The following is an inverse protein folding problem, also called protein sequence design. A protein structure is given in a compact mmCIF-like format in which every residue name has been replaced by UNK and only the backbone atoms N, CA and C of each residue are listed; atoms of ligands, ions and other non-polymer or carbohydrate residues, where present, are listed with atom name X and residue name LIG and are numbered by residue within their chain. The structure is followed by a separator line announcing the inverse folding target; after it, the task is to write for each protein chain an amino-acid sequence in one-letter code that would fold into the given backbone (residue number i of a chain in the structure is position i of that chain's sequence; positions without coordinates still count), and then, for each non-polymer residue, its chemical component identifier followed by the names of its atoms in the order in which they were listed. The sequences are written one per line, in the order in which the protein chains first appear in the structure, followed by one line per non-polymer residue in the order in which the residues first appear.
data_IF_340333552207
#
_entry.id   IF_340333552207
#
_cell.length_a   1.000
_cell.length_b   1.000
_cell.length_c   1.000
_cell.angle_alpha   90.00
_cell.angle_beta   90.00
_cell.angle_gamma   90.00
#
_symmetry.space_group_name_H-M   'P 1'
#
loop_
_entity.id
_entity.type
_entity.pdbx_description
1 polymer ?
#
# COMPACT_ATOMS: atom_id res chain seq x y z
N UNK A 1 10.15 -18.10 -29.44
CA UNK A 1 10.16 -17.35 -28.32
C UNK A 1 9.71 -18.31 -27.38
N UNK A 2 10.21 -18.26 -26.00
CA UNK A 2 9.67 -18.74 -24.98
C UNK A 2 9.19 -17.37 -24.29
N UNK A 3 8.06 -17.56 -23.94
CA UNK A 3 7.79 -15.95 -23.54
C UNK A 3 8.70 -15.88 -22.42
N UNK A 4 9.29 -14.48 -21.70
CA UNK A 4 10.05 -14.07 -20.01
C UNK A 4 9.17 -14.78 -19.01
N UNK A 5 7.26 -14.32 -19.18
CA UNK A 5 6.47 -15.20 -17.91
C UNK A 5 6.95 -17.00 -17.57
N UNK A 6 6.87 -17.22 -18.92
CA UNK A 6 6.47 -19.12 -18.70
C UNK A 6 8.08 -19.32 -18.42
N UNK A 7 9.29 -18.47 -18.65
CA UNK A 7 10.36 -18.71 -18.01
C UNK A 7 10.42 -18.58 -16.63
N UNK A 8 9.94 -17.72 -16.20
CA UNK A 8 9.81 -17.24 -14.72
C UNK A 8 8.92 -18.07 -13.86
N UNK A 9 8.23 -18.89 -14.52
CA UNK A 9 7.19 -19.50 -14.19
C UNK A 9 7.99 -21.42 -13.70
N UNK A 10 8.31 -21.80 -14.90
CA UNK A 10 9.45 -22.74 -14.80
C UNK A 10 10.54 -22.66 -13.76
N UNK A 11 10.99 -21.84 -13.44
CA UNK A 11 12.21 -21.53 -12.48
C UNK A 11 11.43 -21.34 -10.80
N UNK A 12 10.49 -21.01 -11.05
CA UNK A 12 9.34 -20.87 -9.55
C UNK A 12 8.68 -22.63 -9.65
N UNK A 13 8.58 -22.82 -10.54
CA UNK A 13 7.85 -24.32 -10.04
C UNK A 13 8.44 -25.15 -9.95
N UNK A 14 10.10 -25.18 -10.93
CA UNK A 14 11.21 -26.19 -10.03
C UNK A 14 12.13 -25.80 -8.98
N UNK A 15 12.07 -26.42 -8.02
CA UNK A 15 12.89 -26.15 -6.66
C UNK A 15 14.03 -26.46 -6.90
N UNK A 16 15.07 -27.03 -7.57
CA UNK A 16 16.46 -26.46 -8.08
C UNK A 16 16.39 -25.67 -9.00
N UNK A 17 15.60 -25.46 -9.54
CA UNK A 17 16.20 -24.10 -10.04
C UNK A 17 15.72 -22.90 -9.13
N UNK A 18 15.29 -22.48 -8.24
CA UNK A 18 14.96 -21.87 -7.13
C UNK A 18 16.70 -21.70 -6.21
N UNK A 19 17.27 -22.39 -6.59
CA UNK A 19 18.49 -22.86 -5.86
C UNK A 19 19.71 -23.19 -6.59
N UNK A 20 19.74 -22.97 -7.82
CA UNK A 20 20.84 -22.78 -9.10
C UNK A 20 21.84 -21.79 -8.74
N UNK A 21 22.76 -22.16 -8.92
CA UNK A 21 24.05 -20.83 -9.16
C UNK A 21 23.95 -20.00 -10.04
N UNK A 22 24.24 -18.93 -10.15
CA UNK A 22 23.93 -17.85 -10.77
C UNK A 22 24.27 -18.31 -12.61
N UNK A 23 25.55 -18.85 -12.00
CA UNK A 23 26.50 -19.61 -13.79
C UNK A 23 25.87 -20.51 -14.21
N UNK A 24 24.66 -21.50 -12.82
CA UNK A 24 23.99 -22.08 -14.09
C UNK A 24 22.63 -21.99 -14.76
N UNK A 25 22.18 -21.09 -13.36
CA UNK A 25 20.74 -19.92 -14.23
C UNK A 25 21.00 -19.79 -15.14
N UNK A 26 22.17 -18.72 -15.52
CA UNK A 26 22.61 -18.09 -17.06
C UNK A 26 22.40 -18.71 -18.05
N UNK A 27 23.49 -19.70 -17.75
CA UNK A 27 23.54 -20.84 -19.13
C UNK A 27 22.52 -21.61 -19.32
N UNK A 28 21.25 -21.94 -18.61
CA UNK A 28 19.79 -22.49 -18.90
C UNK A 28 18.67 -21.04 -19.45
N UNK A 29 19.01 -19.83 -18.93
CA UNK A 29 18.47 -18.45 -19.28
C UNK A 29 19.17 -18.41 -21.13
N UNK A 30 20.18 -18.36 -21.15
CA UNK A 30 20.82 -18.43 -22.50
C UNK A 30 20.40 -19.48 -24.07
N UNK A 31 20.08 -20.45 -23.16
CA UNK A 31 19.81 -21.69 -24.05
C UNK A 31 18.35 -21.46 -24.73
N UNK A 32 17.75 -21.07 -23.53
CA UNK A 32 15.99 -20.36 -23.41
C UNK A 32 15.86 -19.27 -24.43
N UNK A 33 17.01 -18.63 -24.52
CA UNK A 33 17.08 -17.17 -25.20
C UNK A 33 15.94 -16.35 -24.96
N UNK A 34 15.94 -16.46 -23.36
CA UNK A 34 15.64 -15.47 -22.56
C UNK A 34 15.96 -13.59 -22.77
N UNK A 35 14.83 -12.90 -22.54
CA UNK A 35 14.96 -11.72 -22.57
C UNK A 35 16.86 -11.54 -21.48
N UNK A 36 17.10 -9.92 -22.24
CA UNK A 36 18.50 -9.34 -22.04
C UNK A 36 18.28 -9.09 -20.57
N UNK A 37 16.73 -8.39 -19.65
CA UNK A 37 16.50 -8.06 -18.68
C UNK A 37 16.57 -8.86 -17.54
N UNK A 38 15.93 -9.90 -17.85
CA UNK A 38 16.32 -10.75 -17.33
C UNK A 38 17.11 -11.99 -16.71
N UNK A 39 18.39 -11.80 -18.22
CA UNK A 39 19.74 -12.18 -17.81
C UNK A 39 20.27 -11.69 -17.31
N UNK A 40 20.53 -10.06 -17.18
CA UNK A 40 21.28 -9.37 -16.29
C UNK A 40 20.85 -9.26 -15.21
N UNK A 41 19.62 -9.53 -14.59
CA UNK A 41 18.94 -9.61 -13.32
C UNK A 41 19.37 -11.20 -12.89
N UNK A 42 19.63 -12.16 -13.37
CA UNK A 42 20.68 -12.96 -12.86
C UNK A 42 21.24 -12.72 -12.65
N UNK A 43 22.55 -11.88 -13.91
CA UNK A 43 23.46 -12.35 -13.52
C UNK A 43 24.44 -11.13 -12.30
N UNK A 44 23.45 -9.94 -12.25
CA UNK A 44 23.69 -8.80 -11.34
C UNK A 44 22.94 -8.92 -10.10
N UNK A 45 21.74 -10.16 -9.88
CA UNK A 45 20.95 -10.01 -8.55
C UNK A 45 19.94 -9.01 -8.57
N UNK A 46 20.09 -8.26 -9.42
CA UNK A 46 19.03 -6.40 -9.57
C UNK A 46 17.78 -7.09 -10.23
N UNK A 47 17.17 -7.07 -9.29
CA UNK A 47 15.51 -7.42 -9.52
C UNK A 47 14.78 -6.22 -10.18
N UNK A 48 15.25 -4.97 -10.21
CA UNK A 48 15.01 -3.70 -10.62
C UNK A 48 15.31 -3.75 -12.28
N UNK A 49 15.73 -4.54 -12.63
CA UNK A 49 16.09 -4.75 -14.47
C UNK A 49 14.41 -5.42 -14.72
N UNK A 50 13.63 -6.38 -14.04
CA UNK A 50 12.87 -6.99 -14.38
C UNK A 50 11.81 -6.16 -13.98
N UNK A 51 11.52 -5.44 -13.25
CA UNK A 51 10.52 -4.10 -12.62
C UNK A 51 10.66 -3.09 -13.86
N UNK A 52 11.79 -2.54 -14.80
CA UNK A 52 11.85 -1.83 -15.59
C UNK A 52 10.80 -2.32 -16.85
N UNK A 53 11.43 -3.84 -17.37
CA UNK A 53 10.35 -4.19 -18.48
C UNK A 53 9.21 -4.95 -18.08
N UNK A 54 8.65 -5.24 -17.14
CA UNK A 54 7.60 -5.35 -16.91
C UNK A 54 6.41 -4.41 -16.54
N UNK A 55 7.03 -3.11 -16.49
CA UNK A 55 6.75 -1.50 -16.52
C UNK A 55 5.93 -1.43 -15.05
N UNK A 56 6.76 -1.87 -13.77
CA UNK A 56 6.03 -1.65 -12.53
C UNK A 56 5.49 -0.14 -12.17
N UNK A 57 4.53 -0.42 -12.11
CA UNK A 57 3.90 0.98 -11.22
C UNK A 57 4.09 0.93 -9.83
N UNK A 58 4.49 1.72 -8.90
CA UNK A 58 4.38 2.08 -7.33
C UNK A 58 2.65 1.93 -7.15
N UNK A 59 2.33 1.06 -6.51
CA UNK A 59 1.05 1.14 -6.04
C UNK A 59 0.83 1.66 -4.64
N UNK A 60 0.52 3.32 -5.03
CA UNK A 60 0.38 4.74 -4.17
C UNK A 60 -1.01 4.22 -3.27
N UNK A 61 -0.71 3.73 -1.69
CA UNK A 61 -1.78 3.25 -1.35
C UNK A 61 -2.83 4.74 -0.82
N UNK A 62 -3.69 4.61 -1.33
CA UNK A 62 -4.80 5.39 -0.51
C UNK A 62 -5.17 5.01 0.84
N UNK A 63 -4.15 6.19 1.22
CA UNK A 63 -5.01 6.82 2.57
C UNK A 63 -6.23 6.92 3.26
N UNK A 64 -6.89 6.25 3.16
CA UNK A 64 -8.73 6.68 3.23
C UNK A 64 -8.22 7.14 4.80
N UNK A 65 -8.12 8.43 5.43
CA UNK A 65 -8.62 8.32 6.78
C UNK A 65 -10.13 8.17 7.30
N UNK A 66 -10.42 6.82 7.51
CA UNK A 66 -11.82 6.64 8.13
C UNK A 66 -12.08 6.99 9.86
N UNK A 67 -12.36 7.76 9.66
CA UNK A 67 -12.42 8.89 10.96
C UNK A 67 -13.74 7.88 11.61
N UNK A 68 -14.16 7.30 12.52
CA UNK A 68 -15.74 6.90 13.40
C UNK A 68 -16.20 7.76 13.25
N UNK A 69 -17.85 7.28 13.20
CA UNK A 69 -18.64 8.18 13.29
C UNK A 69 -18.93 8.40 14.66
N UNK A 70 -18.86 9.89 14.71
CA UNK A 70 -19.40 9.88 16.20
C UNK A 70 -21.06 9.97 16.03
N UNK A 71 -21.07 8.89 17.40
CA UNK A 71 -22.99 9.38 17.62
C UNK A 71 -23.24 10.54 18.29
N UNK A 72 -23.70 11.31 17.51
CA UNK A 72 -24.32 12.54 17.77
C UNK A 72 -25.30 12.30 19.06
N UNK A 73 -24.50 12.82 20.74
CA UNK A 73 -25.42 12.78 21.88
C UNK A 73 -26.70 13.41 21.79
N UNK A 74 -27.80 13.43 22.38
CA UNK A 74 -28.94 13.94 21.99
C UNK A 74 -28.98 15.23 22.50
N UNK A 75 -28.98 16.52 22.05
CA UNK A 75 -29.02 18.21 22.37
C UNK A 75 -29.79 17.99 24.05
N UNK A 76 -29.46 17.49 25.01
CA UNK A 76 -30.36 18.36 26.23
C UNK A 76 -31.09 19.62 26.30
N UNK A 77 -32.47 19.42 26.01
CA UNK A 77 -33.42 20.31 25.88
C UNK A 77 -32.97 21.06 27.35
N UNK A 78 -32.49 21.91 27.10
CA UNK A 78 -32.33 23.40 27.88
C UNK A 78 -33.78 23.43 28.88
N UNK A 79 -33.54 23.39 29.96
CA UNK A 79 -34.81 23.29 30.63
C UNK A 79 -35.75 24.71 30.72
N UNK A 80 -36.56 25.23 29.89
CA UNK A 80 -37.10 26.31 29.99
C UNK A 80 -37.32 27.14 30.53
N UNK A 81 -37.08 28.39 30.90
CA UNK A 81 -36.58 29.48 31.46
C UNK A 81 -37.70 29.57 31.72
N UNK A 82 -37.78 29.71 33.63
CA UNK A 82 -38.69 29.74 34.37
C UNK A 82 -39.20 31.72 34.59
N UNK A 83 -40.46 32.00 34.83
CA UNK A 83 -40.86 33.71 34.74
C UNK A 83 -39.83 33.96 35.33
N UNK A 84 -39.29 35.10 35.57
CA UNK A 84 -38.62 36.11 36.86
C UNK A 84 -39.81 36.75 37.30
N UNK A 85 -40.23 36.57 38.41
CA UNK A 85 -40.92 37.48 39.19
C UNK A 85 -40.39 38.37 39.60
N UNK A 86 -41.44 39.52 39.42
CA UNK A 86 -40.60 41.48 39.42
C UNK A 86 -40.39 41.51 40.94
N UNK A 87 -39.35 42.98 41.28
CA UNK A 87 -38.88 44.27 41.98
C UNK A 87 -38.35 43.81 43.01
N UNK A 88 -37.64 44.05 43.50
CA UNK A 88 -37.27 45.29 44.42
C UNK A 88 -35.43 46.05 44.22
N UNK A 89 -35.77 47.02 44.11
CA UNK A 89 -34.36 47.69 43.72
C UNK A 89 -33.29 48.07 44.95
N UNK A 90 -31.78 48.21 44.10
CA UNK A 90 -30.73 48.66 44.94
C UNK A 90 -30.45 48.96 46.47
N UNK A 91 -29.10 48.86 46.32
CA UNK A 91 -28.49 49.91 46.94
C UNK A 91 -26.94 50.24 46.60
N UNK A 92 -26.45 51.09 45.40
CA UNK A 92 -25.16 51.51 45.12
C UNK A 92 -24.65 51.69 46.36
N UNK A 93 -23.07 51.20 46.75
CA UNK A 93 -22.19 51.81 47.78
C UNK A 93 -20.57 51.88 46.98
N UNK A 94 -20.26 53.57 47.42
CA UNK A 94 -19.04 54.28 47.14
C UNK A 94 -17.72 53.02 47.03
#
# INVERSE_FOLDING_TARGET
MTDTIDLLEAIGQDASLRHASTEDLGKMLAQAQASDALTAAVASGDSSLLSEEFGFMANKTVETILSPAREDEPEEDDPLEAPVPDAVPLPSKK
#
